data_IF_706003595532
#
_entry.id   IF_706003595532
#
_cell.length_a   1.000
_cell.length_b   1.000
_cell.length_c   1.000
_cell.angle_alpha   90.00
_cell.angle_beta   90.00
_cell.angle_gamma   90.00
#
_symmetry.space_group_name_H-M   'P 1'
#
loop_
_entity.id
_entity.type
_entity.pdbx_description
1 polymer ?
#
# COMPACT_ATOMS: atom_id res chain seq x y z
N UNK A 1 -10.23 -3.10 9.51
CA UNK A 1 -11.40 -2.39 9.20
C UNK A 1 -12.65 -1.79 10.21
N UNK A 2 -11.82 -2.02 11.48
CA UNK A 2 -12.29 -1.72 12.82
C UNK A 2 -12.44 0.09 13.00
N UNK A 3 -10.97 0.21 12.44
CA UNK A 3 -10.92 1.73 12.69
C UNK A 3 -11.50 2.50 11.69
N UNK A 4 -11.73 2.15 10.39
CA UNK A 4 -12.72 2.79 9.77
C UNK A 4 -11.72 3.43 8.42
N UNK A 5 -10.50 3.00 8.72
CA UNK A 5 -9.51 3.19 6.78
C UNK A 5 -10.38 2.62 5.60
N UNK A 6 -11.20 1.49 5.95
CA UNK A 6 -11.46 1.12 4.40
C UNK A 6 -12.54 1.92 4.20
N UNK A 7 -13.24 2.88 4.91
CA UNK A 7 -13.89 3.86 4.15
C UNK A 7 -13.84 4.76 3.32
N UNK A 8 -12.62 4.96 3.71
CA UNK A 8 -11.68 6.67 3.25
C UNK A 8 -10.51 5.69 2.26
N UNK A 9 -10.03 4.59 2.13
CA UNK A 9 -8.99 4.51 1.07
C UNK A 9 -9.27 2.91 0.53
N UNK A 10 -8.95 3.20 -1.05
CA UNK A 10 -9.16 1.95 -1.57
C UNK A 10 -7.79 1.39 -1.96
N UNK A 11 -8.19 -0.16 -1.61
CA UNK A 11 -6.60 -1.03 -2.35
C UNK A 11 -6.50 -0.54 -3.75
N UNK A 12 -5.23 -0.94 -4.66
CA UNK A 12 -5.15 -0.66 -5.45
C UNK A 12 -3.51 -1.02 -5.82
N UNK A 13 -3.17 -0.87 -7.28
CA UNK A 13 -1.68 -1.50 -7.29
C UNK A 13 -1.83 -2.98 -7.80
N UNK A 14 -0.37 -3.30 -7.70
CA UNK A 14 0.03 -5.15 -7.85
C UNK A 14 -0.79 -6.11 -6.77
N UNK A 15 -0.39 -5.71 -5.72
CA UNK A 15 -0.87 -6.62 -4.88
C UNK A 15 -2.81 -6.60 -4.65
N UNK A 16 -3.54 -5.33 -5.36
CA UNK A 16 -4.45 -5.92 -5.47
C UNK A 16 -5.12 -6.36 -6.61
N UNK A 17 -4.29 -6.75 -7.74
CA UNK A 17 -4.90 -7.67 -8.76
C UNK A 17 -4.23 -8.89 -8.38
N UNK A 18 -3.40 -8.83 -7.55
CA UNK A 18 -3.25 -10.44 -7.46
C UNK A 18 -3.93 -11.26 -6.31
N UNK A 19 -4.35 -10.35 -5.34
CA UNK A 19 -5.50 -11.02 -4.64
C UNK A 19 -6.98 -11.36 -4.59
N UNK A 20 -7.63 -10.15 -5.80
CA UNK A 20 -8.85 -9.80 -5.97
C UNK A 20 -9.38 -10.20 -7.43
N UNK A 21 -8.33 -10.21 -8.27
CA UNK A 21 -8.07 -10.28 -9.39
C UNK A 21 -7.52 -11.57 -10.37
N UNK A 22 -6.68 -11.85 -9.64
CA UNK A 22 -6.17 -13.77 -9.56
C UNK A 22 -4.77 -13.13 -10.45
N UNK A 23 -4.17 -12.51 -10.67
CA UNK A 23 -2.89 -11.76 -11.27
C UNK A 23 -2.07 -12.72 -10.77
N UNK A 24 -1.22 -13.65 -11.66
CA UNK A 24 -0.23 -15.05 -11.57
C UNK A 24 1.52 -14.31 -11.45
N UNK A 25 1.35 -13.00 -10.55
CA UNK A 25 2.73 -12.70 -10.03
C UNK A 25 2.83 -12.23 -8.72
N UNK A 26 3.99 -12.35 -8.47
CA UNK A 26 4.07 -12.17 -7.12
C UNK A 26 4.40 -10.41 -6.86
N UNK A 27 3.76 -9.89 -5.78
CA UNK A 27 3.55 -8.42 -5.56
C UNK A 27 3.40 -8.47 -4.06
N UNK A 28 4.26 -7.45 -3.42
CA UNK A 28 4.45 -7.23 -1.79
C UNK A 28 3.93 -6.24 -1.40
N UNK A 29 4.05 -5.16 -2.18
CA UNK A 29 3.97 -3.49 -1.65
C UNK A 29 2.12 -3.69 -1.22
N UNK A 30 1.97 -2.73 -0.53
CA UNK A 30 0.42 -2.50 -0.21
C UNK A 30 0.08 -1.04 -0.76
N UNK A 31 -0.63 -1.15 -1.64
CA UNK A 31 -0.53 0.47 -2.25
C UNK A 31 -2.08 0.30 -2.03
N UNK A 32 -2.32 1.99 -1.28
CA UNK A 32 -4.01 2.76 -1.36
C UNK A 32 -4.07 3.71 -1.95
N UNK A 33 -5.05 4.23 -1.72
CA UNK A 33 -5.75 5.50 -2.62
C UNK A 33 -6.67 5.95 -1.69
N UNK A 34 -6.43 7.27 -1.40
CA UNK A 34 -7.86 8.10 -0.53
C UNK A 34 -9.41 7.99 -1.68
N UNK A 35 -10.33 7.71 -1.62
CA UNK A 35 -11.32 7.52 -2.41
C UNK A 35 -11.52 9.18 -2.36
N UNK A 36 -11.33 10.13 -1.76
CA UNK A 36 -11.41 11.99 -1.20
C UNK A 36 -10.22 11.98 -1.20
N UNK A 37 -9.98 13.31 -1.78
CA UNK A 37 -8.23 13.75 -1.65
C UNK A 37 -8.46 14.60 -0.15
N UNK A 38 -7.51 14.24 0.55
CA UNK A 38 -7.16 15.16 1.64
C UNK A 38 -5.75 15.19 2.16
N UNK A 39 -5.15 16.12 1.51
CA UNK A 39 -3.77 16.70 1.79
C UNK A 39 -3.63 16.03 2.88
N UNK A 40 -4.60 16.88 4.48
CA UNK A 40 -4.43 16.64 5.27
C UNK A 40 -4.82 14.94 6.07
N UNK A 41 -4.32 13.86 5.13
CA UNK A 41 -4.69 13.05 6.26
C UNK A 41 -3.61 12.54 6.97
N UNK A 42 -4.09 12.22 7.98
CA UNK A 42 -3.34 11.36 8.57
C UNK A 42 -2.94 9.65 9.30
N UNK A 43 -1.95 8.79 8.56
CA UNK A 43 -2.32 7.72 8.69
C UNK A 43 -1.96 6.95 9.88
N UNK A 44 -1.35 8.23 10.63
CA UNK A 44 -0.61 7.30 12.37
C UNK A 44 -1.79 6.97 13.38
N UNK A 45 -3.18 7.38 12.86
CA UNK A 45 -4.27 7.74 14.06
C UNK A 45 -4.98 6.18 13.71
N UNK A 46 -4.45 5.22 12.76
CA UNK A 46 -4.54 3.62 12.25
C UNK A 46 -3.59 3.47 12.86
N UNK A 47 -2.59 3.50 12.99
CA UNK A 47 -1.59 2.85 13.93
C UNK A 47 -1.54 1.70 15.20
N UNK A 48 -2.65 2.53 16.16
CA UNK A 48 -2.54 1.52 17.50
C UNK A 48 -3.72 0.26 17.06
N UNK A 49 -4.69 0.43 15.92
CA UNK A 49 -5.39 -0.28 16.00
C UNK A 49 -5.18 -1.54 15.07
N UNK A 50 -4.21 -1.26 14.26
CA UNK A 50 -3.59 -2.48 13.63
C UNK A 50 -2.69 -2.67 13.73
N UNK A 51 -1.78 -2.45 15.02
CA UNK A 51 -0.73 -2.71 16.05
C UNK A 51 -1.36 -4.17 16.94
N UNK A 52 -2.44 -3.17 17.00
CA UNK A 52 -3.74 -4.37 18.22
C UNK A 52 -4.10 -5.81 17.04
N UNK A 53 -4.23 -5.27 15.96
CA UNK A 53 -4.69 -6.65 15.40
C UNK A 53 -3.63 -7.49 14.86
N UNK A 54 -2.63 -6.97 14.45
CA UNK A 54 -1.40 -7.74 13.89
C UNK A 54 -0.97 -8.69 15.38
N UNK A 55 -1.14 -8.46 16.49
CA UNK A 55 -1.10 -8.77 17.87
C UNK A 55 -1.95 -9.92 18.18
N UNK A 56 -3.13 -9.96 17.70
CA UNK A 56 -3.87 -10.75 17.78
C UNK A 56 -3.72 -12.14 16.82
N UNK A 57 -2.83 -12.00 16.29
CA UNK A 57 -2.97 -13.21 15.39
C UNK A 57 -1.06 -13.43 15.62
N UNK A 58 -0.91 -13.16 16.61
CA UNK A 58 0.55 -13.45 17.24
C UNK A 58 1.81 -12.83 16.90
N UNK A 59 1.84 -12.07 15.68
CA UNK A 59 2.54 -11.27 15.21
C UNK A 59 3.12 -9.70 15.77
N UNK A 60 4.41 -9.61 15.86
CA UNK A 60 4.42 -8.18 16.50
C UNK A 60 4.96 -7.07 14.77
N UNK A 61 4.71 -5.68 15.23
CA UNK A 61 4.85 -5.01 14.29
C UNK A 61 5.55 -4.08 14.89
N UNK A 62 6.30 -3.25 13.97
CA UNK A 62 6.97 -1.52 14.41
C UNK A 62 7.00 -0.91 12.77
N UNK A 63 6.01 -0.10 12.56
CA UNK A 63 5.61 0.78 11.78
C UNK A 63 6.90 2.03 11.70
N UNK A 64 7.70 1.71 10.86
CA UNK A 64 8.70 2.80 10.40
C UNK A 64 8.42 3.86 9.56
N UNK A 65 8.22 5.21 9.55
CA UNK A 65 8.10 6.15 8.60
C UNK A 65 9.44 6.03 7.66
N UNK A 66 9.78 6.06 6.39
CA UNK A 66 10.84 6.67 5.88
C UNK A 66 10.80 7.89 5.51
N UNK A 67 12.08 8.82 5.99
CA UNK A 67 12.46 9.86 6.31
C UNK A 67 12.71 10.24 4.67
N UNK A 68 12.58 11.11 4.03
CA UNK A 68 12.81 11.41 2.88
C UNK A 68 14.26 12.33 3.68
N UNK A 69 15.46 12.09 2.46
CA UNK A 69 16.53 12.67 3.18
C UNK A 69 15.98 13.89 1.89
N UNK A 70 16.63 15.38 2.12
CA UNK A 70 15.72 16.63 1.56
C UNK A 70 16.01 16.77 0.03
N UNK A 71 16.85 16.35 -0.56
CA UNK A 71 17.30 16.19 -2.17
C UNK A 71 16.35 15.29 -2.59
N UNK A 72 15.83 14.24 -1.87
CA UNK A 72 15.03 13.22 -2.57
C UNK A 72 13.39 13.89 -2.71
N UNK A 73 13.01 14.73 -1.34
CA UNK A 73 12.14 15.35 -1.40
C UNK A 73 11.72 16.42 -2.65
N UNK A 74 12.35 16.94 -3.22
CA UNK A 74 12.48 17.70 -3.89
C UNK A 74 12.03 17.14 -5.47
N UNK A 75 12.45 15.89 -5.86
CA UNK A 75 12.66 14.98 -6.67
C UNK A 75 10.88 14.30 -6.89
N UNK A 76 10.62 13.84 -5.81
CA UNK A 76 9.73 13.35 -5.31
C UNK A 76 8.16 14.29 -5.29
N UNK A 77 8.34 15.35 -4.85
CA UNK A 77 7.44 16.64 -4.73
C UNK A 77 7.17 17.01 -6.45
N UNK A 78 8.27 16.92 -7.51
CA UNK A 78 7.50 17.12 -8.47
C UNK A 78 6.64 15.95 -9.25
N UNK A 79 6.85 14.53 -9.18
CA UNK A 79 6.49 13.26 -9.38
C UNK A 79 5.49 12.34 -8.49
N UNK A 80 5.40 12.78 -7.10
CA UNK A 80 4.25 12.00 -6.30
C UNK A 80 4.14 13.01 -5.07
N UNK A 81 4.10 14.20 -5.34
CA UNK A 81 3.80 15.26 -4.44
C UNK A 81 2.78 15.05 -3.33
N UNK A 82 1.86 13.86 -3.12
CA UNK A 82 0.98 13.27 -2.07
C UNK A 82 0.69 12.30 -1.32
N UNK A 83 2.08 11.57 -2.10
CA UNK A 83 1.95 10.19 -1.64
C UNK A 83 2.80 9.76 -0.31
N UNK A 84 2.31 9.39 1.17
CA UNK A 84 2.94 9.05 2.20
C UNK A 84 3.40 7.74 1.95
N UNK A 85 4.30 6.92 1.97
CA UNK A 85 5.21 5.75 2.32
C UNK A 85 5.61 5.20 3.71
N UNK A 86 5.28 4.46 4.47
CA UNK A 86 5.74 3.55 5.31
C UNK A 86 6.58 2.15 5.18
N UNK A 87 6.61 1.57 6.35
CA UNK A 87 7.31 0.43 6.31
C UNK A 87 6.87 -0.13 7.56
N UNK A 88 5.78 -1.63 7.14
CA UNK A 88 5.61 -2.79 8.32
C UNK A 88 6.58 -3.65 8.41
N UNK A 89 7.40 -3.72 9.57
CA UNK A 89 8.41 -4.29 9.79
C UNK A 89 7.64 -5.79 11.04
N UNK A 90 7.77 -6.59 10.26
CA UNK A 90 7.19 -7.83 11.43
C UNK A 90 7.83 -8.81 11.57
N UNK A 91 7.45 -9.13 13.01
CA UNK A 91 8.64 -10.04 13.71
C UNK A 91 7.35 -11.04 13.93
N UNK A 92 8.11 -12.61 14.43
CA UNK A 92 7.15 -14.11 14.21
C UNK A 92 7.24 -13.96 16.24
N UNK A 93 7.74 -13.57 16.96
CA UNK A 93 7.86 -13.06 18.25
C UNK A 93 9.02 -12.58 19.52
N UNK A 94 8.91 -12.46 19.99
CA UNK A 94 10.16 -11.31 20.82
C UNK A 94 11.30 -12.10 21.30
N UNK A 95 11.06 -13.50 20.96
CA UNK A 95 12.40 -14.66 21.35
C UNK A 95 12.70 -14.38 20.13
N UNK A 96 12.31 -14.78 19.00
CA UNK A 96 12.79 -14.92 18.04
C UNK A 96 13.56 -13.38 17.34
N UNK A 97 12.99 -12.21 17.93
CA UNK A 97 13.65 -10.89 17.16
C UNK A 97 14.68 -10.46 17.98
N UNK A 98 14.84 -11.38 19.14
CA UNK A 98 16.70 -10.83 19.75
C UNK A 98 17.50 -12.07 19.31
N UNK A 99 17.09 -13.06 18.59
CA UNK A 99 17.66 -14.08 17.79
C UNK A 99 17.74 -13.72 16.32
N UNK A 100 16.85 -13.31 15.89
CA UNK A 100 17.36 -13.03 14.31
C UNK A 100 17.95 -11.67 13.95
N UNK A 101 19.04 -11.41 13.21
CA UNK A 101 19.36 -10.36 12.75
C UNK A 101 18.21 -9.11 12.00
N UNK A 102 18.93 -8.10 12.01
CA UNK A 102 18.18 -6.92 11.17
C UNK A 102 17.65 -7.25 10.05
N UNK A 103 17.75 -8.25 9.48
CA UNK A 103 18.09 -8.58 8.21
C UNK A 103 16.82 -9.68 7.70
N UNK A 104 16.01 -10.15 9.10
CA UNK A 104 15.02 -11.62 8.35
C UNK A 104 13.54 -10.91 9.03
N UNK A 105 13.57 -9.65 9.10
CA UNK A 105 12.28 -8.79 9.21
C UNK A 105 11.75 -9.09 8.22
N UNK A 106 10.57 -9.30 7.96
CA UNK A 106 9.44 -9.63 7.21
C UNK A 106 9.04 -8.09 6.68
N UNK A 107 9.70 -6.98 5.64
CA UNK A 107 9.10 -5.86 5.30
C UNK A 107 8.35 -5.48 4.43
N UNK A 108 6.69 -5.20 4.67
CA UNK A 108 6.25 -4.68 3.47
C UNK A 108 5.85 -3.19 3.67
N UNK A 109 6.36 -3.12 2.37
CA UNK A 109 6.05 -1.23 2.18
C UNK A 109 4.60 -0.85 2.22
N UNK A 110 4.31 -0.02 2.60
CA UNK A 110 2.88 0.82 2.61
C UNK A 110 2.81 1.92 2.02
N UNK A 111 2.10 2.20 1.01
CA UNK A 111 2.14 3.48 0.46
C UNK A 111 0.36 4.16 0.51
N UNK A 112 0.27 5.31 0.62
CA UNK A 112 -1.08 6.04 0.50
C UNK A 112 -0.97 7.01 -0.46
N UNK A 113 -1.71 7.01 -1.34
CA UNK A 113 -1.82 8.59 -1.89
C UNK A 113 -3.17 9.05 -1.35
N UNK A 114 -2.61 10.17 -0.92
CA UNK A 114 -3.62 11.68 -0.65
C UNK A 114 -4.37 12.00 -1.15
N UNK A 115 -4.00 11.93 -3.07
CA UNK A 115 -4.84 12.98 -3.92
C UNK A 115 -5.10 11.75 -5.12
N UNK A 116 -6.15 11.36 -4.85
CA UNK A 116 -6.58 9.96 -5.83
C UNK A 116 -6.93 10.88 -7.29
N UNK A 117 -6.74 9.86 -8.44
CA UNK A 117 -6.71 10.81 -9.55
C UNK A 117 -8.28 10.92 -10.30
N UNK A 118 -8.27 11.95 -10.89
CA UNK A 118 -9.91 12.24 -10.99
C UNK A 118 -10.51 10.86 -12.15
N UNK A 119 -11.34 10.94 -11.75
CA UNK A 119 -12.54 10.17 -12.38
C UNK A 119 -11.74 8.36 -11.90
N UNK A 120 -11.07 8.22 -10.96
CA UNK A 120 -10.97 6.73 -10.38
C UNK A 120 -12.99 6.11 -9.80
N UNK A 121 -12.39 5.28 -10.34
CA UNK A 121 -14.24 4.63 -9.51
C UNK A 121 -13.51 3.26 -9.16
N UNK A 122 -14.69 2.83 -7.85
CA UNK A 122 -13.96 1.88 -6.91
C UNK A 122 -15.23 0.27 -6.84
N UNK A 123 -15.21 -0.23 -6.52
CA UNK A 123 -15.77 -1.76 -6.13
C UNK A 123 -15.57 -1.91 -4.69
N UNK A 124 -16.61 -2.37 -4.51
CA UNK A 124 -16.57 -3.01 -2.59
C UNK A 124 -16.10 -4.67 -2.80
N UNK A 125 -15.73 -5.25 -2.34
CA UNK A 125 -15.44 -6.40 -2.27
C UNK A 125 -15.60 -7.21 -0.55
N UNK A 126 -16.26 -8.77 -0.41
CA UNK A 126 -15.50 -9.15 0.79
C UNK A 126 -14.79 -10.16 0.35
N UNK A 127 -13.84 -10.20 1.33
CA UNK A 127 -12.85 -11.55 1.79
C UNK A 127 -13.64 -12.98 2.94
N UNK A 128 -13.29 -14.12 2.72
CA UNK A 128 -13.49 -14.56 3.82
C UNK A 128 -12.20 -15.23 4.64
N UNK A 129 -11.43 -15.40 4.24
CA UNK A 129 -9.93 -15.66 4.59
C UNK A 129 -8.97 -14.32 4.33
N UNK A 130 -8.17 -14.59 5.33
CA UNK A 130 -8.18 -15.04 6.95
C UNK A 130 -8.91 -15.06 7.72
N UNK A 131 -9.61 -14.13 7.89
CA UNK A 131 -11.24 -13.60 8.95
C UNK A 131 -12.06 -13.02 7.36
N UNK A 132 -13.32 -12.90 7.83
CA UNK A 132 -14.61 -12.01 6.82
C UNK A 132 -14.01 -10.34 7.06
N UNK A 133 -13.67 -10.01 5.89
CA UNK A 133 -13.59 -8.48 6.00
C UNK A 133 -14.02 -8.13 4.72
N UNK A 134 -14.42 -6.45 4.65
CA UNK A 134 -14.95 -5.92 3.63
C UNK A 134 -13.84 -4.96 3.13
N UNK A 135 -13.45 -4.34 1.93
CA UNK A 135 -12.59 -3.56 1.65
C UNK A 135 -12.84 -2.89 0.26
N UNK A 136 -12.81 -1.86 -0.03
CA UNK A 136 -12.77 -1.40 -1.35
C UNK A 136 -11.83 -0.91 -2.58
N UNK A 137 -11.64 -1.43 -3.26
CA UNK A 137 -10.37 -1.81 -4.43
C UNK A 137 -10.96 -0.58 -5.29
N UNK A 138 -9.48 -0.07 -5.66
CA UNK A 138 -10.20 0.51 -7.49
C UNK A 138 -11.02 -0.64 -8.25
N UNK A 139 -11.82 -0.37 -8.79
CA UNK A 139 -12.59 -1.23 -9.92
C UNK A 139 -11.10 -1.55 -11.30
N UNK A 140 -11.36 -2.62 -12.50
CA UNK A 140 -10.77 -2.85 -13.32
C UNK A 140 -10.57 -1.93 -14.07
N UNK A 141 -11.54 -1.22 -14.82
CA UNK A 141 -11.12 -0.32 -15.76
C UNK A 141 -10.17 0.61 -15.00
N UNK A 142 -10.12 1.46 -13.55
CA UNK A 142 -9.66 2.45 -13.01
C UNK A 142 -7.80 1.83 -12.81
N UNK A 143 -7.96 0.68 -12.09
CA UNK A 143 -6.26 -0.42 -12.08
C UNK A 143 -5.63 -0.05 -13.77
N UNK A 144 -6.53 -0.55 -15.09
CA UNK A 144 -6.02 -0.12 -16.31
C UNK A 144 -5.29 0.76 -17.02
N UNK A 145 -6.52 1.51 -16.50
CA UNK A 145 -5.67 3.44 -16.49
C UNK A 145 -4.64 3.51 -15.58
N UNK A 146 -4.85 3.14 -14.29
CA UNK A 146 -3.47 3.34 -13.85
C UNK A 146 -2.45 2.61 -14.83
N UNK A 147 -2.18 1.75 -15.23
CA UNK A 147 -0.77 0.58 -15.52
C UNK A 147 -0.83 1.18 -16.82
N UNK A 148 -1.82 1.68 -17.58
CA UNK A 148 -1.34 2.72 -18.76
C UNK A 148 -0.90 3.89 -18.66
N UNK A 149 -1.24 4.55 -17.70
CA UNK A 149 -0.45 6.04 -16.99
C UNK A 149 0.90 5.63 -16.74
N UNK A 150 1.26 4.50 -15.33
CA UNK A 150 2.67 4.00 -15.32
C UNK A 150 3.17 3.77 -16.44
N UNK A 151 3.16 2.76 -17.55
CA UNK A 151 4.00 2.86 -18.83
C UNK A 151 4.10 4.23 -19.31
N UNK A 152 3.00 4.80 -20.05
CA UNK A 152 3.59 6.02 -20.33
C UNK A 152 4.01 7.13 -20.01
N UNK A 153 4.40 7.19 -18.35
CA UNK A 153 4.64 8.34 -17.51
C UNK A 153 6.16 7.95 -17.29
N UNK A 154 6.17 7.20 -16.77
CA UNK A 154 7.37 6.22 -16.42
C UNK A 154 8.59 6.22 -17.10
N UNK A 155 8.22 6.05 -18.94
CA UNK A 155 9.32 5.80 -19.70
C UNK A 155 10.26 7.32 -19.73
N UNK A 156 9.75 8.17 -19.60
CA UNK A 156 10.25 9.57 -19.45
C UNK A 156 11.37 9.40 -18.85
N UNK A 157 11.14 8.56 -17.75
CA UNK A 157 12.44 8.61 -16.98
C UNK A 157 13.53 7.44 -16.86
N UNK A 158 14.16 6.64 -18.25
CA UNK A 158 14.71 5.55 -18.55
C UNK A 158 14.23 4.27 -17.75
N UNK A 159 12.95 3.85 -17.13
CA UNK A 159 12.92 3.19 -16.52
C UNK A 159 11.30 2.78 -16.58
N UNK A 160 11.71 1.76 -17.83
CA UNK A 160 10.30 0.70 -18.28
C UNK A 160 10.29 -0.55 -16.76
N UNK A 161 9.32 -0.32 -16.17
CA UNK A 161 9.11 -2.02 -15.54
C UNK A 161 8.62 -2.96 -16.37
N UNK A 162 9.29 -3.92 -16.82
CA UNK A 162 8.67 -5.09 -17.64
C UNK A 162 7.05 -5.63 -16.92
N UNK A 163 7.22 -5.57 -15.69
CA UNK A 163 5.75 -5.86 -14.65
C UNK A 163 4.64 -4.61 -15.06
N UNK A 164 4.84 -3.84 -15.63
CA UNK A 164 3.47 -2.92 -15.54
C UNK A 164 3.19 -2.58 -16.83
N UNK A 165 3.52 -3.87 -17.71
CA UNK A 165 3.10 -4.09 -19.23
C UNK A 165 2.68 -5.95 -18.68
N UNK A 166 2.94 -6.11 -17.71
CA UNK A 166 2.40 -7.73 -18.04
C UNK A 166 1.35 -7.46 -17.13
N UNK A 167 1.44 -6.84 -16.22
CA UNK A 167 -0.24 -6.69 -15.19
C UNK A 167 -1.20 -5.93 -15.99
#
# INVERSE_FOLDING_TARGET
SRAGFFREAAFYGGTALRIFYGLDRFSEDLDFSLMTSNPNFDLKAYFPELEKTVRSFGLNVVISEKEKNKESAIRSAFLKGNTKEHFLLFYADEVTANSITKNEALKIKFEIDTMPPAFATFERRFCLAPMPYEINLYDEPSLFAGKIHAVLCRAWQNRVKGRDLYD
#
